data_IF_464526686494
#
_entry.id   IF_464526686494
#
_cell.length_a   1.000
_cell.length_b   1.000
_cell.length_c   1.000
_cell.angle_alpha   90.00
_cell.angle_beta   90.00
_cell.angle_gamma   90.00
#
_symmetry.space_group_name_H-M   'P 1'
#
loop_
_entity.id
_entity.type
_entity.pdbx_description
1 polymer ?
#
# COMPACT_ATOMS: atom_id res chain seq x y z
N UNK A 1 -13.75 45.37 12.68
CA UNK A 1 -14.08 44.08 12.43
C UNK A 1 -13.48 43.17 11.47
N UNK A 2 -12.48 42.71 11.66
CA UNK A 2 -11.68 42.25 10.66
C UNK A 2 -12.03 40.65 10.88
N UNK A 3 -13.07 40.27 9.47
CA UNK A 3 -13.26 38.38 9.70
C UNK A 3 -11.72 37.96 9.07
N UNK A 4 -10.99 37.73 9.60
CA UNK A 4 -10.03 36.97 8.86
C UNK A 4 -10.68 35.06 8.32
N UNK A 5 -10.74 35.41 6.73
CA UNK A 5 -11.10 34.27 6.11
C UNK A 5 -9.94 33.03 6.76
N UNK A 6 -9.96 32.00 7.09
CA UNK A 6 -9.10 31.02 7.31
C UNK A 6 -9.18 30.50 6.35
N UNK A 7 -8.64 30.69 5.00
CA UNK A 7 -8.88 29.61 3.59
C UNK A 7 -8.07 28.60 3.94
N UNK A 8 -8.30 27.70 3.93
CA UNK A 8 -7.82 26.17 3.95
C UNK A 8 -6.84 26.00 4.96
N UNK A 9 -7.81 25.97 6.33
CA UNK A 9 -6.75 24.64 7.21
C UNK A 9 -6.39 23.34 6.86
N UNK A 10 -5.74 23.12 6.41
CA UNK A 10 -6.03 21.75 5.88
C UNK A 10 -5.13 20.93 7.67
N UNK A 11 -6.18 20.99 8.56
CA UNK A 11 -5.87 19.96 10.09
C UNK A 11 -5.20 18.69 9.63
N UNK A 12 -3.72 18.27 10.13
CA UNK A 12 -3.36 17.04 10.66
C UNK A 12 -4.13 15.84 11.10
N UNK A 13 -4.76 15.35 10.58
CA UNK A 13 -5.66 14.63 11.58
C UNK A 13 -5.82 13.33 10.36
N UNK A 14 -6.97 12.32 10.86
CA UNK A 14 -7.41 11.26 10.79
C UNK A 14 -9.20 11.33 10.27
N UNK A 15 -9.71 12.27 10.77
CA UNK A 15 -10.91 12.99 10.94
C UNK A 15 -11.12 14.10 10.47
N UNK A 16 -12.33 14.47 9.72
CA UNK A 16 -12.48 15.91 9.93
C UNK A 16 -12.86 17.06 11.00
N UNK A 17 -12.54 18.00 10.82
CA UNK A 17 -12.50 19.19 12.29
C UNK A 17 -12.53 20.71 11.79
N UNK A 18 -13.37 21.49 12.32
CA UNK A 18 -14.12 21.10 13.48
C UNK A 18 -15.93 20.78 12.68
N UNK A 19 -16.35 19.49 13.28
CA UNK A 19 -17.55 19.16 12.97
C UNK A 19 -17.99 18.24 13.99
N UNK A 20 -19.64 18.59 14.12
CA UNK A 20 -20.41 17.60 15.19
C UNK A 20 -20.19 16.19 15.24
N UNK A 21 -20.19 15.69 14.03
CA UNK A 21 -19.70 14.37 13.48
C UNK A 21 -18.41 14.26 12.85
N UNK A 22 -17.62 13.22 13.60
CA UNK A 22 -16.51 13.23 12.64
C UNK A 22 -16.71 12.48 11.51
N UNK A 23 -16.09 12.70 10.74
CA UNK A 23 -16.14 12.32 9.20
C UNK A 23 -14.66 11.35 8.57
N UNK A 24 -14.71 10.49 8.89
CA UNK A 24 -12.86 9.84 8.41
C UNK A 24 -12.65 10.52 6.84
N UNK A 25 -11.17 11.25 6.91
CA UNK A 25 -10.36 11.41 5.97
C UNK A 25 -9.75 10.11 5.47
N UNK A 26 -9.53 10.15 4.05
CA UNK A 26 -8.55 9.13 3.37
C UNK A 26 -7.68 8.29 3.84
N UNK A 27 -6.86 9.31 4.41
CA UNK A 27 -5.57 8.83 5.76
C UNK A 27 -6.20 7.69 6.59
N UNK A 28 -7.29 8.06 6.95
CA UNK A 28 -7.90 7.22 8.14
C UNK A 28 -8.40 5.41 7.65
N UNK A 29 -9.26 5.75 6.49
CA UNK A 29 -8.88 4.60 5.35
C UNK A 29 -7.89 3.72 4.74
N UNK A 30 -7.16 4.44 4.51
CA UNK A 30 -5.45 4.05 3.86
C UNK A 30 -5.42 3.49 5.51
N UNK A 31 -4.91 3.99 6.80
CA UNK A 31 -3.93 3.56 7.86
C UNK A 31 -5.04 2.13 8.09
N UNK A 32 -6.22 2.05 8.21
CA UNK A 32 -7.32 0.85 8.65
C UNK A 32 -7.13 0.04 7.53
N UNK A 33 -6.68 0.18 6.43
CA UNK A 33 -6.27 -0.67 5.22
C UNK A 33 -4.74 -1.29 5.34
N UNK A 34 -4.29 -0.77 5.66
CA UNK A 34 -2.73 -0.56 5.87
C UNK A 34 -3.18 -1.81 7.55
N UNK A 35 -3.92 -1.50 8.22
CA UNK A 35 -3.74 -2.45 9.57
C UNK A 35 -4.30 -3.96 9.38
N UNK A 36 -5.52 -4.07 8.24
CA UNK A 36 -6.19 -5.20 8.05
C UNK A 36 -5.25 -5.63 7.58
N UNK A 37 -4.48 -5.67 6.55
CA UNK A 37 -3.45 -6.24 5.57
C UNK A 37 -2.37 -6.98 6.40
N UNK A 38 -1.49 -5.57 6.96
CA UNK A 38 -0.36 -5.75 7.79
C UNK A 38 -0.22 -5.90 9.34
N UNK A 39 -1.24 -5.58 10.07
CA UNK A 39 -1.01 -5.18 11.50
C UNK A 39 -1.28 -6.53 12.38
N UNK A 40 -0.88 -7.86 11.86
CA UNK A 40 -0.32 -8.66 12.37
C UNK A 40 0.97 -9.30 12.14
N UNK A 41 1.85 -8.46 10.78
CA UNK A 41 2.92 -8.80 10.19
C UNK A 41 4.03 -7.84 10.86
N UNK A 42 4.84 -8.82 10.80
CA UNK A 42 6.54 -8.11 11.16
C UNK A 42 7.20 -7.58 9.89
N UNK A 43 7.75 -6.37 9.56
CA UNK A 43 8.75 -6.03 8.88
C UNK A 43 9.83 -6.87 8.31
N UNK A 44 10.05 -7.28 7.37
CA UNK A 44 10.93 -8.50 6.90
C UNK A 44 12.02 -8.28 5.89
N UNK A 45 11.76 -6.54 5.40
CA UNK A 45 12.86 -5.83 4.82
C UNK A 45 12.80 -5.13 3.39
N UNK A 46 13.39 -4.31 2.67
CA UNK A 46 12.89 -3.61 1.51
C UNK A 46 13.48 -4.68 0.60
N UNK A 47 12.17 -5.00 -0.10
CA UNK A 47 12.15 -5.96 -1.04
C UNK A 47 12.64 -5.07 -2.52
N UNK A 48 11.99 -4.16 -2.65
CA UNK A 48 12.37 -3.37 -3.74
C UNK A 48 13.91 -2.88 -4.39
N UNK A 49 14.70 -2.91 -3.16
CA UNK A 49 16.13 -2.89 -3.16
C UNK A 49 17.23 -4.16 -3.93
N UNK A 50 16.58 -5.47 -2.76
CA UNK A 50 16.79 -6.26 -3.26
C UNK A 50 16.26 -6.83 -4.73
N UNK A 51 15.92 -5.95 -5.69
CA UNK A 51 15.38 -6.61 -6.71
C UNK A 51 15.83 -5.89 -7.35
N UNK A 52 16.72 -4.82 -7.24
CA UNK A 52 17.34 -3.78 -8.34
C UNK A 52 16.72 -2.73 -8.38
N UNK A 53 15.35 -2.70 -7.77
CA UNK A 53 14.54 -1.28 -8.49
C UNK A 53 15.23 -0.04 -8.02
N UNK A 54 15.29 1.17 -9.25
CA UNK A 54 15.40 2.20 -9.84
C UNK A 54 14.36 3.47 -9.61
N UNK A 55 14.90 4.43 -9.57
CA UNK A 55 13.97 5.51 -10.00
C UNK A 55 12.58 5.68 -8.50
N UNK A 56 12.98 5.48 -7.10
CA UNK A 56 12.66 6.03 -6.36
C UNK A 56 11.36 4.98 -6.02
N UNK A 57 11.05 3.84 -6.82
CA UNK A 57 10.27 2.76 -6.66
C UNK A 57 10.59 2.11 -5.00
N UNK A 58 9.75 1.69 -4.49
CA UNK A 58 9.71 1.17 -3.02
C UNK A 58 8.53 0.12 -2.99
N UNK A 59 9.36 -1.36 -2.41
CA UNK A 59 8.79 -2.02 -2.20
C UNK A 59 9.20 -2.55 -0.80
N UNK A 60 8.40 -2.67 0.83
CA UNK A 60 8.74 -3.26 1.80
C UNK A 60 8.16 -4.58 1.97
N UNK A 61 9.08 -5.72 2.22
CA UNK A 61 8.15 -6.82 2.41
C UNK A 61 7.94 -7.38 4.15
N UNK A 62 6.32 -8.15 4.64
CA UNK A 62 6.11 -8.40 5.71
C UNK A 62 5.91 -9.56 5.91
N UNK A 63 5.97 -9.83 6.99
CA UNK A 63 5.98 -11.57 6.82
C UNK A 63 5.32 -11.69 8.55
N UNK A 64 3.92 -12.68 8.56
CA UNK A 64 3.74 -13.15 9.71
C UNK A 64 4.22 -14.25 10.32
N UNK A 65 3.95 -14.77 11.04
CA UNK A 65 4.71 -16.00 12.15
C UNK A 65 4.61 -17.17 11.45
N UNK A 66 3.64 -17.34 10.28
CA UNK A 66 3.53 -18.86 9.76
C UNK A 66 5.00 -18.18 7.94
N UNK A 67 5.89 -17.09 8.35
CA UNK A 67 5.78 -16.57 6.88
C UNK A 67 5.31 -16.62 5.71
N UNK A 68 3.97 -16.12 6.20
CA UNK A 68 3.12 -15.74 4.51
C UNK A 68 3.47 -14.21 4.65
N UNK A 69 3.87 -13.78 3.69
CA UNK A 69 3.97 -12.22 3.69
C UNK A 69 2.82 -11.82 2.87
N UNK A 70 3.34 -10.08 2.57
CA UNK A 70 3.15 -9.59 1.53
C UNK A 70 3.74 -7.95 1.57
N UNK A 71 3.41 -7.40 0.40
CA UNK A 71 4.11 -6.32 0.09
C UNK A 71 3.69 -4.98 -0.09
N UNK A 72 4.02 -4.30 0.87
CA UNK A 72 3.42 -2.48 0.21
C UNK A 72 4.42 -2.15 -0.73
N UNK A 73 4.04 -1.26 -1.70
CA UNK A 73 4.95 -1.09 -2.98
C UNK A 73 4.27 0.51 -3.69
N UNK A 74 4.97 1.34 -3.56
CA UNK A 74 4.44 3.03 -4.50
C UNK A 74 6.14 3.51 -4.82
N UNK A 75 5.38 4.52 -5.51
CA UNK A 75 6.56 5.24 -5.91
C UNK A 75 6.99 6.45 -5.09
N UNK A 76 7.86 7.04 -4.93
CA UNK A 76 8.25 8.27 -4.00
C UNK A 76 8.70 9.54 -5.41
N UNK A 77 7.06 10.12 -5.30
CA UNK A 77 6.82 10.91 -6.65
C UNK A 77 5.85 11.82 -6.43
N UNK A 78 6.25 12.94 -6.82
CA UNK A 78 5.02 14.52 -6.91
C UNK A 78 3.91 14.07 -7.78
N UNK A 79 5.04 13.44 -8.95
CA UNK A 79 3.96 13.73 -10.03
C UNK A 79 3.22 12.60 -10.20
N UNK A 80 1.50 13.33 -10.35
CA UNK A 80 0.98 12.02 -10.72
C UNK A 80 0.73 11.09 -11.53
N UNK A 81 1.41 11.08 -12.99
CA UNK A 81 1.03 10.53 -14.11
C UNK A 81 2.90 9.38 -13.98
N UNK A 82 3.73 9.74 -12.85
CA UNK A 82 4.98 9.06 -13.26
C UNK A 82 4.66 7.62 -12.62
N UNK A 83 4.63 6.74 -13.16
CA UNK A 83 4.35 5.08 -13.20
C UNK A 83 5.75 4.78 -12.71
N UNK A 84 6.51 3.55 -12.25
CA UNK A 84 7.09 2.47 -12.31
C UNK A 84 6.31 0.96 -12.64
N UNK A 85 6.77 0.41 -13.96
CA UNK A 85 6.78 -1.12 -14.16
C UNK A 85 7.53 -1.83 -13.51
N UNK A 86 6.86 -3.00 -12.82
CA UNK A 86 7.97 -3.40 -11.75
C UNK A 86 7.22 -5.54 -11.82
N UNK A 87 8.42 -6.06 -11.60
CA UNK A 87 8.22 -7.65 -12.01
C UNK A 87 8.41 -8.08 -10.00
N UNK A 88 7.90 -8.49 -9.55
CA UNK A 88 8.04 -9.72 -8.26
C UNK A 88 8.04 -11.17 -8.58
N UNK A 89 8.37 -11.80 -8.39
CA UNK A 89 8.82 -12.91 -8.42
C UNK A 89 7.31 -13.83 -7.56
N UNK A 90 6.65 -14.94 -7.78
CA UNK A 90 5.88 -15.28 -7.30
C UNK A 90 6.43 -16.12 -5.98
N UNK A 91 6.24 -16.53 -4.77
CA UNK A 91 7.36 -17.20 -3.45
C UNK A 91 6.49 -18.74 -4.13
N UNK A 92 7.67 -19.37 -3.93
CA UNK A 92 7.67 -21.13 -4.16
C UNK A 92 5.81 -21.60 -3.40
N UNK A 93 5.34 -21.20 -2.59
CA UNK A 93 4.81 -21.71 -1.56
C UNK A 93 2.95 -21.09 -1.79
N UNK A 94 3.28 -19.98 -2.23
CA UNK A 94 2.07 -19.29 -2.71
C UNK A 94 1.27 -19.93 -4.24
N UNK A 95 -0.04 -20.15 -4.42
CA UNK A 95 -0.68 -20.31 -5.89
C UNK A 95 -1.07 -19.17 -6.24
N UNK A 96 -2.02 -18.16 -5.47
CA UNK A 96 -2.37 -16.94 -6.19
C UNK A 96 -2.51 -15.60 -5.52
N UNK A 97 -2.05 -14.42 -6.78
CA UNK A 97 -1.92 -13.62 -6.00
C UNK A 97 -3.28 -12.20 -5.76
N UNK A 98 -3.27 -10.96 -4.99
CA UNK A 98 -4.16 -10.39 -5.35
C UNK A 98 -3.36 -8.69 -4.70
N UNK A 99 -3.23 -8.07 -5.93
CA UNK A 99 -3.09 -6.59 -6.01
C UNK A 99 -4.09 -5.84 -5.43
N UNK A 100 -4.17 -5.09 -4.42
CA UNK A 100 -4.90 -4.03 -3.55
C UNK A 100 -4.62 -2.48 -4.04
N UNK A 101 -5.45 -1.87 -3.71
CA UNK A 101 -5.11 -0.49 -3.59
C UNK A 101 -5.19 -0.51 -1.79
N UNK A 102 -4.49 0.81 -2.04
CA UNK A 102 -4.84 1.60 -0.48
C UNK A 102 -5.94 1.25 0.44
N UNK A 103 -6.83 1.03 -0.19
CA UNK A 103 -8.45 1.51 0.37
C UNK A 103 -8.48 0.09 0.94
N UNK A 104 -7.98 -1.18 -0.17
CA UNK A 104 -8.46 -2.49 0.24
C UNK A 104 -9.02 -3.18 -1.07
N UNK A 105 -9.33 -2.36 -2.21
CA UNK A 105 -10.04 -2.91 -3.01
C UNK A 105 -9.26 -3.95 -4.13
N UNK A 106 -9.68 -4.71 -4.69
CA UNK A 106 -9.09 -5.67 -5.48
C UNK A 106 -8.82 -4.75 -7.07
N UNK A 107 -7.38 -4.64 -7.56
CA UNK A 107 -7.48 -3.66 -9.09
C UNK A 107 -6.54 -5.05 -9.33
N UNK A 108 -6.31 -5.77 -9.81
CA UNK A 108 -5.79 -7.22 -10.22
C UNK A 108 -5.58 -8.67 -9.07
N UNK A 109 -5.59 -9.46 -9.96
CA UNK A 109 -4.72 -11.20 -9.32
C UNK A 109 -4.92 -12.01 -10.26
N UNK A 110 -4.17 -13.00 -10.02
CA UNK A 110 -3.83 -13.88 -11.23
C UNK A 110 -2.82 -14.95 -10.38
N UNK A 111 -2.58 -16.11 -10.90
CA UNK A 111 -1.29 -17.03 -10.39
C UNK A 111 -0.43 -17.52 -11.05
N UNK A 112 0.45 -16.34 -12.33
CA UNK A 112 1.65 -16.57 -12.78
C UNK A 112 2.45 -15.63 -12.13
N UNK A 113 3.78 -16.18 -12.84
CA UNK A 113 4.87 -15.90 -11.88
C UNK A 113 6.03 -15.06 -13.06
N UNK A 114 6.22 -13.84 -13.38
CA UNK A 114 6.35 -12.53 -12.20
C UNK A 114 4.82 -12.15 -12.21
N UNK A 115 4.63 -11.54 -10.73
CA UNK A 115 3.63 -10.55 -10.31
C UNK A 115 4.16 -9.19 -10.98
N UNK A 116 3.44 -8.90 -12.36
CA UNK A 116 4.01 -7.37 -13.10
C UNK A 116 2.74 -6.60 -12.60
N UNK A 117 2.91 -5.33 -12.46
CA UNK A 117 2.47 -4.35 -11.68
C UNK A 117 3.13 -2.69 -12.14
N UNK A 118 2.04 -2.09 -12.41
CA UNK A 118 2.39 -0.51 -12.37
C UNK A 118 1.99 0.18 -10.53
N UNK A 119 3.21 1.05 -10.36
CA UNK A 119 3.01 1.58 -8.70
C UNK A 119 3.66 3.00 -8.91
N UNK A 120 1.95 3.92 -8.51
CA UNK A 120 2.09 5.35 -8.59
C UNK A 120 2.40 5.37 -7.53
N UNK A 121 1.86 7.06 -7.19
CA UNK A 121 2.38 7.76 -5.66
C UNK A 121 1.27 6.36 -4.82
N UNK A 122 0.08 6.02 -5.12
CA UNK A 122 -0.73 5.36 -4.12
C UNK A 122 0.09 4.31 -3.89
N UNK A 123 -0.08 3.80 -2.06
CA UNK A 123 -0.11 2.64 -2.01
C UNK A 123 -0.59 1.59 -3.02
N UNK A 124 0.08 0.04 -3.22
CA UNK A 124 -0.79 -0.34 -3.38
C UNK A 124 0.34 -2.18 -2.38
N UNK A 125 -1.01 -3.04 -1.79
CA UNK A 125 -0.17 -4.31 -1.51
C UNK A 125 -0.65 -5.38 -2.53
N UNK A 126 0.35 -6.05 -2.74
CA UNK A 126 0.54 -7.12 -2.98
C UNK A 126 0.49 -8.49 -1.88
N UNK A 127 -0.38 -9.42 -2.13
CA UNK A 127 -0.71 -10.55 -0.83
C UNK A 127 -0.88 -11.71 -1.46
N UNK A 128 -0.45 -12.56 -0.86
CA UNK A 128 -0.50 -14.24 -1.76
C UNK A 128 -1.13 -15.23 -0.77
N UNK A 129 -2.31 -15.98 -1.69
CA UNK A 129 -2.77 -17.19 -1.62
C UNK A 129 -1.80 -18.34 -1.56
N UNK A 130 -1.47 -19.31 -0.28
CA UNK A 130 -1.17 -19.88 0.51
C UNK A 130 -1.71 -21.26 0.27
N UNK A 131 -0.59 -22.05 -0.28
CA UNK A 131 -1.09 -23.20 -0.33
C UNK A 131 -0.71 -23.98 1.34
N UNK A 132 -1.91 -24.22 1.69
CA UNK A 132 -1.55 -25.10 3.65
C UNK A 132 -0.67 -26.01 3.14
N UNK A 133 0.30 -26.64 4.40
CA UNK A 133 0.74 -27.95 4.37
C UNK A 133 -0.10 -28.50 5.13
#
# INVERSE_FOLDING_TARGET
MYIIDFGHCSFIGLFTFPGKTPEPKPAYDAMKTAHQILGKMRYAGELGEKLGWKNNCRALAFADDENRWAIAIWKETSLAESRCELEIPLPAQARDWKLLNQYGKTISQGTSSPVKLSAGMEVRYLTFEWSGK
#
